data_IF_137004958722
#
_entry.id   IF_137004958722
#
_cell.length_a   1.000
_cell.length_b   1.000
_cell.length_c   1.000
_cell.angle_alpha   90.00
_cell.angle_beta   90.00
_cell.angle_gamma   90.00
#
_symmetry.space_group_name_H-M   'P 1'
#
loop_
_entity.id
_entity.type
_entity.pdbx_description
1 polymer ?
#
# COMPACT_ATOMS: atom_id res chain seq x y z
N UNK A 1 -12.94 -4.99 -19.17
CA UNK A 1 -12.49 -2.92 -18.93
C UNK A 1 -11.71 -3.40 -17.78
N UNK A 2 -10.37 -2.51 -17.46
CA UNK A 2 -9.70 -1.96 -16.03
C UNK A 2 -10.44 -0.80 -16.14
N UNK A 3 -10.08 -0.68 -14.27
CA UNK A 3 -10.50 0.30 -13.73
C UNK A 3 -9.45 0.73 -12.74
N UNK A 4 -8.95 1.50 -12.55
CA UNK A 4 -8.01 2.29 -11.36
C UNK A 4 -9.21 3.43 -10.69
N UNK A 5 -8.50 3.40 -9.37
CA UNK A 5 -8.98 4.80 -8.45
C UNK A 5 -7.83 5.70 -8.17
N UNK A 6 -8.62 6.73 -8.35
CA UNK A 6 -7.65 8.12 -8.68
C UNK A 6 -7.29 8.63 -7.14
N UNK A 7 -8.09 8.38 -6.14
CA UNK A 7 -7.35 8.68 -4.67
C UNK A 7 -6.51 7.07 -3.99
N UNK A 8 -5.23 7.55 -3.90
CA UNK A 8 -4.08 6.45 -3.21
C UNK A 8 -5.24 6.25 -1.88
N UNK A 9 -5.32 4.60 -1.86
CA UNK A 9 -5.96 3.81 -0.20
C UNK A 9 -4.55 3.09 -0.04
N UNK A 10 -3.94 3.87 1.19
CA UNK A 10 -2.50 3.45 1.99
C UNK A 10 -1.67 3.82 0.42
N UNK A 11 -1.65 4.65 0.22
CA UNK A 11 -0.30 5.22 -0.48
C UNK A 11 -0.57 4.04 -1.97
N UNK A 12 -1.52 3.73 -2.66
CA UNK A 12 -1.55 3.15 -4.05
C UNK A 12 -3.01 3.13 -4.23
N UNK A 13 -2.85 3.06 -5.66
CA UNK A 13 -4.23 3.11 -6.41
C UNK A 13 -4.59 1.73 -6.73
N UNK A 14 -5.39 1.60 -5.96
CA UNK A 14 -6.39 0.18 -6.34
C UNK A 14 -6.76 0.02 -7.87
N UNK A 15 -6.42 -1.39 -8.42
CA UNK A 15 -6.95 -1.02 -10.05
C UNK A 15 -7.54 -2.53 -10.19
N UNK A 16 -8.51 -2.79 -10.55
CA UNK A 16 -9.52 -3.94 -10.71
C UNK A 16 -9.79 -3.99 -12.09
N UNK A 17 -9.83 -5.73 -12.84
CA UNK A 17 -10.18 -6.00 -13.80
C UNK A 17 -11.54 -6.21 -13.72
N UNK A 18 -12.60 -5.19 -14.40
CA UNK A 18 -14.09 -5.47 -14.54
C UNK A 18 -14.21 -6.22 -15.42
N UNK A 19 -14.36 -7.54 -15.43
CA UNK A 19 -14.89 -8.47 -16.31
C UNK A 19 -16.49 -8.04 -17.11
N UNK A 20 -16.64 -8.49 -18.26
CA UNK A 20 -18.16 -8.59 -18.76
C UNK A 20 -18.81 -7.25 -18.64
N UNK A 21 -17.82 -5.94 -18.32
CA UNK A 21 -17.88 -4.71 -18.49
C UNK A 21 -17.89 -4.10 -19.42
N UNK A 22 -18.60 -2.75 -20.08
CA UNK A 22 -18.34 -2.19 -20.91
C UNK A 22 -18.33 -0.46 -20.55
N UNK A 23 -18.34 -0.32 -19.33
CA UNK A 23 -18.49 1.43 -18.52
C UNK A 23 -17.70 1.00 -16.97
N UNK A 24 -17.53 2.07 -16.51
CA UNK A 24 -17.12 1.88 -14.47
C UNK A 24 -18.26 1.82 -14.42
N UNK A 25 -18.04 0.83 -13.41
CA UNK A 25 -19.31 0.32 -12.69
C UNK A 25 -19.08 0.83 -11.08
N UNK A 26 -17.71 1.19 -10.60
CA UNK A 26 -17.70 2.23 -9.46
C UNK A 26 -18.10 3.46 -8.80
N UNK A 27 -18.25 4.30 -10.16
CA UNK A 27 -18.65 5.50 -10.74
C UNK A 27 -17.46 6.53 -10.38
N UNK A 28 -17.85 7.33 -9.29
CA UNK A 28 -17.00 8.61 -9.32
C UNK A 28 -15.76 8.17 -8.42
N UNK A 29 -14.66 8.58 -8.63
CA UNK A 29 -13.29 8.33 -8.21
C UNK A 29 -12.31 7.22 -8.55
N UNK A 30 -13.20 6.62 -9.45
CA UNK A 30 -12.53 5.46 -10.60
C UNK A 30 -12.53 6.22 -11.47
N UNK A 31 -11.08 5.72 -12.38
CA UNK A 31 -11.46 6.10 -14.11
C UNK A 31 -11.06 5.06 -14.85
N UNK A 32 -11.62 5.19 -16.16
CA UNK A 32 -11.45 3.74 -16.53
C UNK A 32 -10.30 4.06 -17.13
N UNK A 33 -8.93 2.95 -17.55
CA UNK A 33 -7.87 2.47 -17.64
C UNK A 33 -7.89 2.28 -19.32
N UNK A 34 -6.82 3.06 -20.16
CA UNK A 34 -7.16 2.53 -21.18
C UNK A 34 -6.30 1.09 -22.03
N UNK A 35 -7.06 0.36 -22.71
CA UNK A 35 -6.06 -1.21 -22.76
C UNK A 35 -4.78 -1.37 -23.35
N UNK A 36 -4.00 -0.44 -23.75
CA UNK A 36 -2.47 -0.67 -23.65
C UNK A 36 -1.77 -0.40 -22.66
N UNK A 37 -2.57 0.72 -21.47
CA UNK A 37 -1.51 0.73 -20.02
C UNK A 37 -2.37 0.38 -19.17
N UNK A 38 -3.63 -0.82 -19.35
CA UNK A 38 -3.43 -1.67 -18.58
C UNK A 38 -2.97 -2.60 -18.00
N UNK A 39 -1.88 -3.34 -18.73
CA UNK A 39 -0.59 -4.08 -18.28
C UNK A 39 0.28 -3.47 -17.20
N UNK A 40 0.56 -2.22 -18.02
CA UNK A 40 1.37 -1.09 -16.52
C UNK A 40 0.53 -0.81 -15.01
N UNK A 41 -0.51 -0.18 -15.11
CA UNK A 41 -1.29 -0.06 -14.05
C UNK A 41 -0.83 -1.82 -13.26
N UNK A 42 -1.35 -2.97 -13.80
CA UNK A 42 -0.96 -3.84 -12.90
C UNK A 42 0.16 -3.88 -12.63
N UNK A 43 1.21 -3.98 -13.12
CA UNK A 43 2.65 -4.01 -13.47
C UNK A 43 3.23 -2.98 -11.67
N UNK A 44 2.29 -2.02 -12.29
CA UNK A 44 3.06 -1.05 -10.97
C UNK A 44 2.26 -1.48 -9.87
N UNK A 45 1.54 -2.27 -9.49
CA UNK A 45 0.70 -2.58 -8.39
C UNK A 45 -0.14 -1.73 -7.49
N UNK A 46 -0.19 -0.28 -8.15
CA UNK A 46 -1.31 0.82 -7.40
C UNK A 46 0.07 1.73 -7.00
N UNK A 47 1.41 1.34 -7.10
CA UNK A 47 2.23 2.59 -6.85
C UNK A 47 2.34 3.26 -7.90
N UNK A 48 1.76 3.48 -9.01
CA UNK A 48 2.09 5.06 -10.55
C UNK A 48 1.47 6.36 -9.25
N UNK A 49 1.82 7.45 -10.61
CA UNK A 49 1.22 8.73 -10.70
C UNK A 49 0.47 8.56 -11.62
N UNK A 50 -0.69 8.94 -11.57
CA UNK A 50 -1.74 9.13 -12.75
C UNK A 50 -2.26 10.50 -13.60
N UNK A 51 -1.96 10.56 -14.96
CA UNK A 51 -1.70 11.87 -15.37
C UNK A 51 -3.50 11.70 -16.37
N UNK A 52 -4.01 12.88 -15.98
CA UNK A 52 -5.53 12.82 -16.52
C UNK A 52 -5.35 13.91 -17.53
N UNK A 53 -5.81 14.15 -18.51
CA UNK A 53 -6.59 14.80 -19.37
C UNK A 53 -8.42 14.96 -19.58
N UNK A 54 -8.70 15.47 -19.71
CA UNK A 54 -10.24 16.06 -19.59
C UNK A 54 -11.15 14.82 -18.73
N UNK A 55 -10.63 14.24 -17.44
CA UNK A 55 -11.60 13.53 -16.63
C UNK A 55 -10.72 12.10 -17.18
N UNK A 56 -9.84 11.99 -18.60
CA UNK A 56 -9.96 10.86 -18.98
C UNK A 56 -8.30 10.77 -18.40
N UNK A 57 -7.87 9.13 -17.86
CA UNK A 57 -6.40 8.31 -18.15
C UNK A 57 -5.92 8.45 -19.37
N UNK A 58 -4.40 9.69 -19.44
CA UNK A 58 -3.97 9.53 -20.46
C UNK A 58 -2.78 8.88 -20.55
N UNK A 59 -1.94 9.02 -19.13
CA UNK A 59 -0.71 8.24 -18.83
C UNK A 59 -0.52 7.75 -17.86
N UNK A 60 0.48 6.64 -16.95
CA UNK A 60 0.57 6.39 -15.76
C UNK A 60 2.32 6.19 -16.17
N UNK A 61 2.75 6.42 -15.06
CA UNK A 61 4.49 6.04 -14.60
C UNK A 61 4.32 5.75 -13.13
N UNK A 62 5.24 4.43 -13.34
CA UNK A 62 5.31 3.64 -11.93
C UNK A 62 6.51 4.60 -11.26
N UNK A 63 6.56 5.59 -9.93
CA UNK A 63 6.19 5.51 -8.69
C UNK A 63 7.03 3.90 -8.05
N UNK A 64 8.59 4.62 -7.30
CA UNK A 64 9.47 3.66 -6.55
C UNK A 64 7.96 3.56 -5.08
N UNK A 65 7.72 2.13 -4.96
CA UNK A 65 7.11 2.08 -4.06
C UNK A 65 7.89 2.71 -2.69
N UNK A 66 6.83 3.29 -1.93
CA UNK A 66 7.77 3.79 -0.90
C UNK A 66 7.92 2.78 0.42
N UNK A 67 9.58 2.83 0.49
CA UNK A 67 10.11 1.11 1.02
C UNK A 67 9.36 0.55 2.21
N UNK A 68 8.76 -0.46 2.16
CA UNK A 68 8.00 -1.33 2.96
C UNK A 68 9.22 -1.53 3.89
N UNK A 69 8.57 -0.87 5.34
CA UNK A 69 9.56 -1.32 6.40
C UNK A 69 10.02 -2.93 6.04
N UNK A 70 10.91 -2.93 6.10
CA UNK A 70 11.65 -4.23 6.73
C UNK A 70 10.32 -4.83 7.72
N UNK A 71 9.50 -5.94 7.29
CA UNK A 71 9.59 -6.35 8.88
C UNK A 71 10.27 -7.02 9.63
N UNK A 72 9.98 -6.67 10.91
CA UNK A 72 11.44 -7.09 11.86
C UNK A 72 11.67 -8.53 11.66
N UNK A 73 12.92 -8.93 11.67
CA UNK A 73 12.98 -10.65 11.53
C UNK A 73 12.95 -10.74 12.50
N UNK A 74 12.72 -12.77 12.46
CA UNK A 74 12.42 -13.37 14.30
C UNK A 74 13.25 -13.40 14.88
N UNK A 75 14.53 -12.99 14.85
CA UNK A 75 15.54 -12.17 15.78
C UNK A 75 15.75 -11.41 16.25
N UNK A 76 15.03 -9.34 15.45
CA UNK A 76 14.84 -8.44 16.13
C UNK A 76 13.70 -8.42 16.75
N UNK A 77 12.34 -9.23 16.58
CA UNK A 77 11.60 -9.29 17.80
C UNK A 77 11.66 -10.17 19.06
N UNK A 78 12.51 -11.10 18.79
CA UNK A 78 13.54 -12.00 19.94
C UNK A 78 13.89 -11.24 20.77
N UNK A 79 15.07 -10.26 20.16
CA UNK A 79 15.78 -9.53 20.79
C UNK A 79 15.01 -8.93 21.61
N UNK A 80 13.83 -7.59 21.22
CA UNK A 80 13.05 -6.52 21.42
C UNK A 80 12.56 -7.46 22.69
N UNK A 81 12.30 -8.66 22.48
CA UNK A 81 11.29 -9.74 23.85
C UNK A 81 12.15 -9.64 24.45
N UNK A 82 13.68 -9.71 24.46
CA UNK A 82 14.82 -10.57 25.47
C UNK A 82 14.60 -8.71 26.40
N UNK A 83 14.91 -7.85 25.75
CA UNK A 83 15.57 -6.08 26.45
C UNK A 83 14.40 -6.03 27.06
N UNK A 84 12.58 -6.18 26.89
CA UNK A 84 11.81 -5.85 27.64
C UNK A 84 11.77 -6.93 28.54
N UNK A 85 12.44 -7.90 28.85
CA UNK A 85 11.92 -9.17 30.27
C UNK A 85 13.08 -8.64 30.90
N UNK A 86 14.26 -8.29 30.09
CA UNK A 86 15.46 -7.99 31.32
C UNK A 86 15.12 -6.29 31.48
N UNK A 87 14.36 -5.51 31.20
CA UNK A 87 14.03 -4.49 32.03
C UNK A 87 13.27 -4.49 33.60
N UNK A 88 12.02 -5.36 32.66
CA UNK A 88 10.97 -5.85 34.08
C UNK A 88 11.94 -6.33 35.02
N UNK A 89 13.03 -7.45 35.02
CA UNK A 89 13.66 -8.05 35.62
C UNK A 89 14.12 -7.15 36.67
N UNK A 90 15.21 -6.21 35.88
CA UNK A 90 15.32 -5.34 36.92
C UNK A 90 14.49 -3.97 38.08
N UNK A 91 13.63 -3.92 36.93
CA UNK A 91 12.55 -3.12 38.01
C UNK A 91 12.30 -4.11 39.52
N UNK A 92 12.02 -5.26 39.10
CA UNK A 92 11.50 -6.20 40.34
C UNK A 92 12.89 -6.15 41.24
N UNK A 93 13.88 -6.43 40.86
CA UNK A 93 15.01 -6.56 41.76
C UNK A 93 15.44 -5.07 42.49
N UNK A 94 15.18 -3.84 41.79
CA UNK A 94 15.15 -2.62 42.42
C UNK A 94 14.45 -2.54 43.49
N UNK A 95 12.77 -3.63 43.50
CA UNK A 95 11.68 -3.39 44.26
C UNK A 95 10.80 -1.90 43.23
N UNK A 96 10.77 -1.52 41.90
CA UNK A 96 10.14 -0.72 41.87
C UNK A 96 9.12 -1.54 41.37
N UNK A 97 7.81 -1.33 41.21
CA UNK A 97 6.81 -2.23 40.66
C UNK A 97 6.21 -0.89 39.69
N UNK A 98 5.75 -0.88 38.49
CA UNK A 98 4.51 0.03 37.65
C UNK A 98 3.51 0.63 39.13
N UNK A 99 3.18 1.88 38.59
CA UNK A 99 2.07 2.18 39.49
C UNK A 99 0.84 2.25 38.76
#
# INVERSE_FOLDING_TARGET
>A
MTIIKLEPVNGVHPVERQSHRTSNWMGEGWAEVPEHLAEQAFACGGSCELTLEDGVLTALTAVQRPEELDTPTPQEDADALLVDHEYRLTLLELGLTAE
#
